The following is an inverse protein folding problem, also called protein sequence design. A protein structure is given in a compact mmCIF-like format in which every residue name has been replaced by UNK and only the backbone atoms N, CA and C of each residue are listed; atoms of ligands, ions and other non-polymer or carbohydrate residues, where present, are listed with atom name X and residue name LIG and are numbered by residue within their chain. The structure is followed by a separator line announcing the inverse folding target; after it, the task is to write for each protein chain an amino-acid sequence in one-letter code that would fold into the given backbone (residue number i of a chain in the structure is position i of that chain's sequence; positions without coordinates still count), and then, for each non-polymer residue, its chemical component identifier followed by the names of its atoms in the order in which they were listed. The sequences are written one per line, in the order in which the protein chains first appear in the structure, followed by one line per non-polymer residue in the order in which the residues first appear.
data_IF_179537554134
#
_entry.id   IF_179537554134
#
_cell.length_a   1.000
_cell.length_b   1.000
_cell.length_c   1.000
_cell.angle_alpha   90.00
_cell.angle_beta   90.00
_cell.angle_gamma   90.00
#
_symmetry.space_group_name_H-M   'P 1'
#
loop_
_entity.id
_entity.type
_entity.pdbx_description
1 polymer ?
#
# COMPACT_ATOMS: atom_id res chain seq x y z
N UNK A 1 26.80 1.33 -12.28
CA UNK A 1 27.65 2.47 -12.91
C UNK A 1 28.03 3.12 -11.65
N UNK A 2 29.60 3.33 -10.95
CA UNK A 2 29.26 3.75 -10.30
C UNK A 2 30.09 5.73 -10.20
N UNK A 3 29.33 6.40 -9.45
CA UNK A 3 29.88 7.72 -9.80
C UNK A 3 31.50 7.97 -9.06
N UNK A 4 32.15 7.23 -8.36
CA UNK A 4 33.75 7.02 -8.11
C UNK A 4 33.85 5.70 -8.66
N UNK A 5 35.00 5.88 -9.55
CA UNK A 5 35.44 4.88 -10.24
C UNK A 5 37.07 4.68 -10.54
N UNK A 6 37.83 3.75 -10.20
CA UNK A 6 39.13 4.22 -10.38
C UNK A 6 39.81 5.49 -9.59
N UNK A 7 39.36 6.10 -8.58
CA UNK A 7 39.48 7.25 -8.09
C UNK A 7 39.95 8.48 -9.19
N UNK A 8 38.44 8.27 -10.09
CA UNK A 8 38.12 9.18 -10.90
C UNK A 8 36.50 9.26 -10.75
N UNK A 9 35.89 10.46 -10.69
CA UNK A 9 34.87 10.86 -10.73
C UNK A 9 33.97 11.22 -11.96
N UNK A 10 33.13 10.29 -12.31
CA UNK A 10 32.17 10.46 -13.63
C UNK A 10 31.16 11.74 -13.26
N UNK A 11 32.12 12.83 -13.71
CA UNK A 11 30.85 14.36 -13.59
C UNK A 11 30.11 14.23 -14.52
N UNK A 12 29.71 13.39 -15.79
CA UNK A 12 28.23 13.23 -16.38
C UNK A 12 26.99 12.69 -15.17
N UNK A 13 27.82 11.46 -14.81
CA UNK A 13 26.70 10.38 -13.75
C UNK A 13 26.39 11.36 -12.40
N UNK A 14 27.68 12.45 -12.07
CA UNK A 14 27.03 13.34 -11.27
C UNK A 14 26.32 13.70 -11.31
N UNK A 15 26.56 15.14 -12.42
CA UNK A 15 25.59 15.74 -12.84
C UNK A 15 24.45 15.33 -13.07
N UNK A 16 23.84 13.92 -13.04
CA UNK A 16 22.50 13.16 -13.57
C UNK A 16 21.63 13.67 -12.30
N UNK A 17 23.15 12.98 -10.86
CA UNK A 17 22.19 13.39 -9.63
C UNK A 17 22.00 14.28 -8.83
N UNK A 18 22.50 15.27 -9.46
CA UNK A 18 22.30 16.44 -9.12
C UNK A 18 21.20 17.48 -8.95
N UNK A 19 21.02 17.09 -10.50
CA UNK A 19 19.66 17.70 -11.35
C UNK A 19 18.44 17.24 -10.73
N UNK A 20 17.67 18.72 -10.34
CA UNK A 20 16.16 18.47 -9.60
C UNK A 20 15.12 17.43 -10.56
N UNK A 21 14.88 16.57 -9.90
CA UNK A 21 14.14 15.84 -10.86
C UNK A 21 13.09 16.46 -10.94
N UNK A 22 12.32 16.17 -12.10
CA UNK A 22 10.88 16.31 -12.83
C UNK A 22 9.92 16.10 -11.52
N UNK A 23 8.71 16.73 -11.50
CA UNK A 23 7.33 16.61 -10.82
C UNK A 23 7.25 15.08 -11.55
N UNK A 24 6.91 14.38 -10.03
CA UNK A 24 6.72 12.85 -10.26
C UNK A 24 7.83 11.48 -11.32
N UNK A 25 8.70 12.60 -11.35
CA UNK A 25 10.04 11.24 -11.87
C UNK A 25 10.06 10.40 -10.88
N UNK A 26 10.11 9.50 -11.09
CA UNK A 26 10.21 7.85 -10.59
C UNK A 26 11.73 7.67 -10.30
N UNK A 27 11.87 7.21 -9.65
CA UNK A 27 13.16 7.19 -8.86
C UNK A 27 14.00 5.62 -9.20
N UNK A 28 15.17 5.66 -9.72
CA UNK A 28 15.80 4.30 -10.13
C UNK A 28 15.79 3.44 -9.50
N UNK A 29 15.69 3.15 -7.70
CA UNK A 29 15.67 2.36 -7.04
C UNK A 29 14.48 1.68 -6.74
N UNK A 30 14.27 0.53 -6.63
CA UNK A 30 13.11 -0.39 -6.09
C UNK A 30 13.08 -0.30 -4.78
N UNK A 31 12.53 1.31 -4.27
CA UNK A 31 12.94 1.20 -3.03
C UNK A 31 11.83 0.30 -2.02
N UNK A 32 10.97 -0.27 -2.68
CA UNK A 32 10.38 -1.24 -1.45
C UNK A 32 10.67 -2.62 -1.90
N UNK A 33 11.62 -3.27 -2.78
CA UNK A 33 11.82 -4.35 -3.02
C UNK A 33 13.82 -4.06 -2.86
N UNK A 34 14.72 -3.72 -2.58
CA UNK A 34 15.74 -3.48 -1.91
C UNK A 34 15.60 -4.43 -0.47
N UNK A 35 16.35 -4.87 -0.67
CA UNK A 35 16.77 -6.09 0.68
C UNK A 35 16.71 -5.21 2.17
N UNK A 36 18.00 -3.91 2.01
CA UNK A 36 17.95 -3.50 3.54
C UNK A 36 17.23 -2.27 3.34
N UNK A 37 16.49 -1.68 2.32
CA UNK A 37 15.32 -0.63 2.86
C UNK A 37 14.57 -1.51 3.04
N UNK A 38 13.84 -2.33 2.52
CA UNK A 38 12.41 -2.93 3.13
C UNK A 38 12.81 -3.67 4.23
N UNK A 39 13.70 -4.14 4.60
CA UNK A 39 13.96 -4.08 6.36
C UNK A 39 13.75 -3.60 7.07
N UNK A 40 13.65 -2.08 6.90
CA UNK A 40 13.91 -0.60 8.00
C UNK A 40 12.30 -0.32 7.40
N UNK A 41 11.82 -0.32 6.15
CA UNK A 41 10.19 0.11 6.17
C UNK A 41 9.28 -0.84 7.20
N UNK A 42 9.91 -2.53 6.73
CA UNK A 42 8.75 -3.04 7.65
C UNK A 42 9.17 -2.76 9.02
N UNK A 43 9.99 -2.28 9.65
CA UNK A 43 10.33 -2.29 11.08
C UNK A 43 9.49 -0.85 11.57
N UNK A 44 9.67 0.07 10.22
CA UNK A 44 8.58 1.17 10.90
C UNK A 44 7.56 1.00 10.95
N UNK A 45 6.87 -0.10 9.90
CA UNK A 45 5.14 -0.60 9.77
C UNK A 45 4.98 -0.81 11.08
N UNK A 46 5.80 -1.81 11.58
CA UNK A 46 5.41 -2.17 12.82
C UNK A 46 5.54 -1.98 14.08
N UNK A 47 5.92 -0.56 14.14
CA UNK A 47 6.45 0.22 15.14
C UNK A 47 5.17 1.17 15.55
N UNK A 48 4.59 1.10 16.77
CA UNK A 48 3.32 1.03 16.73
C UNK A 48 3.01 2.95 17.05
N UNK A 49 4.20 3.55 17.60
CA UNK A 49 4.87 4.83 18.69
C UNK A 49 4.85 6.09 17.21
N UNK A 50 5.06 5.23 15.89
CA UNK A 50 5.84 5.69 14.63
C UNK A 50 4.95 6.09 13.60
N UNK A 51 4.97 7.62 13.34
CA UNK A 51 4.15 7.40 12.02
C UNK A 51 5.11 8.04 10.69
N UNK A 52 5.85 6.64 10.41
CA UNK A 52 6.76 7.32 9.27
C UNK A 52 6.86 6.19 7.95
N UNK A 53 6.37 4.79 8.38
CA UNK A 53 5.68 4.12 6.96
C UNK A 53 4.33 3.44 7.56
N UNK A 54 3.48 4.17 8.55
CA UNK A 54 2.16 3.81 8.48
C UNK A 54 1.81 4.74 9.54
N UNK A 55 0.38 4.89 10.15
CA UNK A 55 -0.11 5.70 10.94
C UNK A 55 0.45 5.14 12.07
N UNK A 56 0.42 5.37 13.63
CA UNK A 56 0.31 5.01 14.63
C UNK A 56 -1.09 4.03 14.82
N UNK A 57 -0.34 2.83 16.01
CA UNK A 57 -1.90 1.87 16.50
C UNK A 57 -2.91 2.54 16.69
N UNK A 58 -2.88 3.71 17.59
CA UNK A 58 -4.18 4.49 18.08
C UNK A 58 -4.83 4.85 16.17
N UNK A 59 -4.24 5.60 15.86
CA UNK A 59 -4.84 6.43 14.78
C UNK A 59 -5.60 4.87 13.70
N UNK A 60 -4.46 3.92 13.30
CA UNK A 60 -5.31 2.65 12.46
C UNK A 60 -6.67 2.36 13.09
N UNK A 61 -6.37 1.96 14.48
CA UNK A 61 -7.92 1.53 15.12
C UNK A 61 -8.56 2.38 15.09
N UNK A 62 -8.98 4.32 15.43
CA UNK A 62 -9.61 4.72 14.98
C UNK A 62 -9.84 5.03 13.65
N UNK A 63 -9.47 5.06 12.84
CA UNK A 63 -9.61 4.82 11.72
C UNK A 63 -10.74 3.65 11.10
N UNK A 64 -9.57 2.60 11.45
CA UNK A 64 -10.49 1.74 10.91
C UNK A 64 -12.11 1.41 11.32
N UNK A 65 -12.48 1.46 12.55
CA UNK A 65 -13.45 1.80 13.19
C UNK A 65 -14.42 2.99 12.51
N UNK A 66 -13.70 4.16 12.33
CA UNK A 66 -14.79 4.65 11.59
C UNK A 66 -15.39 4.38 10.10
N UNK A 67 -14.20 3.60 9.55
CA UNK A 67 -14.47 3.10 8.36
C UNK A 67 -16.06 1.74 8.13
N UNK A 68 -15.15 0.77 9.48
CA UNK A 68 -15.95 -0.61 9.55
C UNK A 68 -17.82 -0.19 9.58
N UNK A 69 -17.90 1.01 10.74
CA UNK A 69 -19.39 1.38 11.08
C UNK A 69 -19.42 2.69 9.72
N UNK A 70 -18.62 3.02 8.78
CA UNK A 70 -19.48 4.11 7.33
C UNK A 70 -19.94 3.03 6.64
N UNK A 71 -19.45 1.93 6.62
CA UNK A 71 -20.12 1.05 5.17
C UNK A 71 -20.91 -0.28 5.93
N UNK A 72 -20.89 -0.44 7.39
CA UNK A 72 -21.95 -1.48 7.94
C UNK A 72 -20.87 -3.04 7.57
N UNK A 73 -19.72 -2.38 7.83
CA UNK A 73 -18.63 -4.23 7.56
C UNK A 73 -18.89 -5.19 8.49
N UNK A 74 -19.15 -5.88 7.79
CA UNK A 74 -20.11 -7.72 8.42
C UNK A 74 -19.46 -8.51 7.50
N UNK A 75 -19.60 -9.94 8.17
CA UNK A 75 -19.81 -10.88 6.94
C UNK A 75 -20.38 -11.07 5.66
N UNK A 76 -19.63 -11.26 5.00
CA UNK A 76 -20.11 -11.25 3.70
C UNK A 76 -19.87 -9.85 2.95
N UNK A 77 -19.66 -8.75 3.63
CA UNK A 77 -18.76 -7.48 2.52
C UNK A 77 -17.32 -8.25 2.39
N UNK A 78 -16.85 -7.36 1.21
CA UNK A 78 -16.04 -8.07 0.49
C UNK A 78 -15.00 -6.83 0.76
N UNK A 79 -13.45 -6.75 0.89
CA UNK A 79 -12.86 -5.50 1.11
C UNK A 79 -11.54 -5.86 0.50
N UNK A 80 -11.20 -4.61 -0.42
CA UNK A 80 -9.89 -4.80 -1.36
C UNK A 80 -8.86 -3.35 -0.48
N UNK A 81 -8.03 -4.07 -0.07
CA UNK A 81 -6.94 -3.09 0.57
C UNK A 81 -5.46 -2.67 -0.36
N UNK A 82 -5.73 -2.02 -0.88
CA UNK A 82 -4.13 -1.22 -1.74
C UNK A 82 -3.01 -1.29 -1.26
N UNK A 83 -2.11 -0.50 -1.51
CA UNK A 83 -0.99 -1.29 -0.56
C UNK A 83 -0.91 -1.47 0.68
N UNK A 84 -1.52 -2.38 1.10
CA UNK A 84 -1.85 -3.05 2.12
C UNK A 84 -0.42 -3.13 3.19
N UNK A 85 1.04 -3.34 2.63
CA UNK A 85 1.87 -3.31 3.67
C UNK A 85 1.80 -4.54 4.37
N UNK A 86 2.40 -4.41 5.53
CA UNK A 86 2.47 -5.48 6.45
C UNK A 86 0.92 -5.87 7.20
N UNK A 87 -0.50 -5.48 6.51
CA UNK A 87 -1.64 -5.90 6.83
C UNK A 87 -2.11 -5.51 8.34
N UNK A 88 -2.11 -4.38 8.96
CA UNK A 88 -2.61 -3.51 9.43
C UNK A 88 -3.75 -3.47 9.47
N UNK A 89 -4.41 -2.66 8.42
CA UNK A 89 -5.77 -2.22 8.23
C UNK A 89 -6.49 -3.58 8.33
N UNK A 90 -5.57 -4.69 6.61
CA UNK A 90 -6.43 -5.88 6.34
C UNK A 90 -6.82 -6.72 8.13
N UNK A 91 -6.23 -6.59 8.96
CA UNK A 91 -6.29 -7.66 9.75
C UNK A 91 -7.36 -6.91 10.87
N UNK A 92 -7.54 -5.33 10.85
CA UNK A 92 -8.63 -5.19 11.53
C UNK A 92 -10.06 -4.84 11.33
N UNK A 93 -10.04 -4.86 9.17
CA UNK A 93 -11.16 -5.32 8.51
C UNK A 93 -11.94 -6.99 8.87
N UNK A 94 -10.67 -7.73 8.75
CA UNK A 94 -10.87 -9.43 9.19
C UNK A 94 -11.78 -9.65 10.24
N UNK A 95 -11.59 -9.17 11.58
CA UNK A 95 -12.17 -8.79 12.67
C UNK A 95 -13.83 -8.84 12.10
N UNK A 96 -14.09 -8.05 11.65
CA UNK A 96 -15.94 -7.80 11.27
C UNK A 96 -16.62 -9.04 10.72
N UNK A 97 -15.71 -10.08 10.28
CA UNK A 97 -15.94 -11.21 9.04
C UNK A 97 -16.12 -11.69 7.67
N UNK A 98 -15.56 -9.85 7.68
CA UNK A 98 -15.25 -9.63 6.32
C UNK A 98 -14.50 -10.41 5.08
N UNK A 99 -14.49 -10.77 4.07
CA UNK A 99 -13.39 -10.80 3.42
C UNK A 99 -12.75 -9.89 3.03
N UNK A 100 -10.93 -9.58 3.63
CA UNK A 100 -10.29 -9.26 2.77
C UNK A 100 -8.76 -9.24 1.88
N UNK A 101 -9.19 -8.28 0.95
CA UNK A 101 -7.37 -8.86 -0.01
C UNK A 101 -6.75 -7.91 0.11
N UNK A 102 -5.72 -7.99 0.64
CA UNK A 102 -4.98 -7.45 0.60
C UNK A 102 -3.91 -7.00 -0.88
N UNK A 103 -3.56 -5.90 -1.13
CA UNK A 103 -2.46 -6.12 -2.06
C UNK A 103 -1.17 -5.15 -2.29
N UNK A 104 0.27 -5.34 -2.25
CA UNK A 104 1.15 -4.59 -1.71
C UNK A 104 2.12 -5.32 -2.99
N UNK A 105 3.06 -4.38 -3.36
CA UNK A 105 4.33 -4.65 -4.35
C UNK A 105 5.50 -4.87 -3.02
N UNK A 106 5.99 -4.98 -2.45
CA UNK A 106 6.77 -5.06 -1.31
C UNK A 106 6.60 -6.56 -0.86
N UNK A 107 7.35 -7.62 -1.25
CA UNK A 107 7.70 -8.83 -1.19
C UNK A 107 7.35 -8.97 0.48
N UNK A 108 8.79 -8.56 1.45
CA UNK A 108 9.06 -8.51 2.07
C UNK A 108 7.17 -8.03 3.22
N UNK A 109 7.01 -7.19 2.99
CA UNK A 109 5.45 -7.26 3.38
C UNK A 109 4.86 -8.54 3.63
N UNK A 110 4.31 -8.55 2.17
CA UNK A 110 3.64 -9.67 1.86
C UNK A 110 3.97 -11.00 2.55
N UNK A 111 4.83 -11.42 2.81
CA UNK A 111 5.78 -12.35 3.69
C UNK A 111 5.33 -12.42 4.69
N UNK A 112 5.77 -11.13 5.36
CA UNK A 112 5.19 -11.10 6.72
C UNK A 112 3.73 -11.00 7.08
N UNK A 113 2.52 -10.50 6.48
CA UNK A 113 1.80 -10.29 6.71
C UNK A 113 1.11 -12.13 6.73
N UNK A 114 1.49 -12.53 5.65
CA UNK A 114 0.86 -14.33 5.61
C UNK A 114 1.83 -14.82 6.63
N UNK A 115 2.71 -15.14 7.19
CA UNK A 115 3.40 -15.62 8.27
C UNK A 115 2.71 -14.97 9.62
N UNK A 116 1.98 -13.99 9.73
CA UNK A 116 1.31 -13.48 10.43
C UNK A 116 -0.49 -13.31 10.93
N UNK A 117 -0.80 -14.03 10.20
CA UNK A 117 -1.95 -14.52 9.82
C UNK A 117 -2.21 -15.57 11.03
N UNK A 118 -3.11 -14.80 11.85
CA UNK A 118 -4.08 -15.78 13.14
C UNK A 118 -4.61 -16.69 12.80
N UNK A 119 -4.45 -17.94 13.56
CA UNK A 119 -5.10 -19.10 13.18
C UNK A 119 -7.07 -18.68 13.40
N UNK A 120 -8.01 -19.25 12.56
CA UNK A 120 -9.29 -18.68 12.38
C UNK A 120 -9.35 -17.30 11.35
N UNK A 121 -8.57 -16.63 10.68
CA UNK A 121 -8.78 -15.75 10.20
C UNK A 121 -8.29 -16.54 8.53
N UNK A 122 -9.46 -17.06 8.00
CA UNK A 122 -9.36 -17.95 6.62
C UNK A 122 -9.91 -17.00 5.53
N UNK A 123 -10.27 -15.93 5.52
CA UNK A 123 -11.37 -14.67 5.75
C UNK A 123 -10.06 -13.69 5.03
N UNK A 124 -8.97 -13.75 4.59
CA UNK A 124 -7.83 -12.93 4.68
C UNK A 124 -6.87 -13.76 3.47
N UNK A 125 -6.82 -12.64 2.29
CA UNK A 125 -6.18 -12.80 1.45
C UNK A 125 -4.91 -11.89 0.74
N UNK A 126 -3.71 -11.96 0.75
CA UNK A 126 -2.42 -10.93 0.42
C UNK A 126 -2.19 -11.33 -0.55
N UNK A 127 -2.00 -10.79 -1.61
CA UNK A 127 -1.41 -10.84 -2.79
C UNK A 127 -0.05 -9.70 -3.59
N UNK A 128 1.03 -10.30 -3.93
CA UNK A 128 2.17 -9.59 -4.25
C UNK A 128 1.69 -9.04 -5.78
N UNK A 129 1.48 -7.70 -5.79
CA UNK A 129 1.05 -6.98 -6.70
C UNK A 129 1.22 -5.33 -7.01
N UNK A 130 1.60 -4.63 -7.65
CA UNK A 130 1.10 -3.22 -7.95
C UNK A 130 -0.17 -3.03 -8.54
N UNK A 131 -0.80 -2.39 -7.38
CA UNK A 131 -1.78 -2.16 -7.54
C UNK A 131 -2.27 -1.09 -8.44
N UNK A 132 -1.28 -0.71 -10.00
CA UNK A 132 -1.58 -0.42 -10.95
C UNK A 132 -1.75 -1.77 -12.43
N UNK A 133 -1.75 -2.73 -11.66
CA UNK A 133 -1.91 -4.11 -12.72
C UNK A 133 -3.23 -4.88 -11.73
N UNK A 134 -3.45 -4.43 -10.85
CA UNK A 134 -5.07 -5.34 -10.67
C UNK A 134 -6.06 -5.38 -12.00
N UNK A 135 -6.89 -6.39 -12.02
CA UNK A 135 -8.06 -6.68 -12.87
C UNK A 135 -9.25 -7.35 -12.31
N UNK A 136 -9.98 -6.85 -10.97
CA UNK A 136 -10.65 -7.85 -10.22
C UNK A 136 -12.10 -6.55 -11.32
N UNK A 137 -12.83 -7.23 -10.95
CA UNK A 137 -14.18 -7.08 -11.64
C UNK A 137 -15.31 -7.21 -10.72
N UNK A 138 -16.16 -6.22 -10.24
CA UNK A 138 -17.52 -6.30 -9.47
C UNK A 138 -17.31 -7.23 -8.48
N UNK A 139 -16.78 -7.41 -7.73
CA UNK A 139 -16.11 -7.98 -6.56
C UNK A 139 -16.14 -7.61 -5.31
N UNK A 140 -15.75 -6.19 -4.96
CA UNK A 140 -15.30 -5.67 -3.70
C UNK A 140 -16.71 -4.31 -3.51
N UNK A 141 -17.07 -4.50 -1.37
CA UNK A 141 -17.96 -3.40 -1.00
C UNK A 141 -17.52 -2.66 -1.50
N UNK A 142 -15.98 -2.47 -0.78
CA UNK A 142 -14.98 -1.18 -0.27
C UNK A 142 -13.16 -1.83 -1.05
N UNK A 143 -13.09 -0.23 -1.34
CA UNK A 143 -11.59 -0.36 -1.70
C UNK A 143 -10.93 0.69 -0.66
N UNK A 144 -9.95 -0.10 0.01
CA UNK A 144 -9.19 1.55 0.29
C UNK A 144 -8.01 1.61 -0.03
N UNK A 145 -7.24 2.86 -0.06
CA UNK A 145 -5.97 3.39 -0.29
C UNK A 145 -4.87 4.13 0.76
N UNK A 146 -4.81 3.83 1.83
CA UNK A 146 -4.41 4.55 2.96
C UNK A 146 -2.81 4.66 3.15
N UNK A 147 -2.69 6.19 4.23
CA UNK A 147 -1.31 6.70 4.12
C UNK A 147 -0.87 6.98 2.47
N UNK A 148 -1.85 7.99 2.15
CA UNK A 148 -1.11 8.93 1.13
C UNK A 148 -0.57 8.46 -0.30
N UNK A 149 -0.53 7.15 -0.66
CA UNK A 149 -0.49 6.59 -1.54
C UNK A 149 -0.95 7.11 -3.06
N UNK A 150 -2.01 7.62 -3.34
CA UNK A 150 -2.61 8.27 -3.78
C UNK A 150 -1.63 9.77 -4.07
N UNK A 151 -1.17 10.11 -3.22
CA UNK A 151 -0.25 11.59 -4.07
C UNK A 151 1.02 11.39 -4.27
N UNK A 152 0.93 10.26 -4.37
CA UNK A 152 2.77 9.43 -4.87
C UNK A 152 2.63 9.30 -6.67
N UNK A 153 1.17 9.07 -6.83
CA UNK A 153 0.59 8.57 -8.44
C UNK A 153 0.77 9.93 -9.18
N UNK A 154 1.12 9.80 -10.21
CA UNK A 154 1.30 10.79 -11.23
C UNK A 154 -0.41 10.84 -11.83
N UNK A 155 -0.71 11.72 -12.69
CA UNK A 155 -1.59 12.17 -13.15
C UNK A 155 -2.58 11.17 -14.13
N UNK A 156 -1.65 10.01 -14.67
CA UNK A 156 -1.98 9.51 -15.70
C UNK A 156 -2.20 8.10 -14.78
N UNK A 157 -1.45 7.54 -13.58
CA UNK A 157 -1.13 6.44 -13.07
C UNK A 157 -2.74 6.93 -12.11
N UNK A 158 -2.81 8.02 -11.44
CA UNK A 158 -3.80 8.37 -10.50
C UNK A 158 -5.46 8.26 -11.41
N UNK A 159 -5.52 8.48 -12.51
CA UNK A 159 -6.69 8.01 -13.30
C UNK A 159 -6.74 6.72 -13.78
N UNK A 160 -5.59 5.63 -14.19
CA UNK A 160 -5.57 4.36 -14.62
C UNK A 160 -6.09 3.35 -13.34
N UNK A 161 -5.58 4.28 -11.82
CA UNK A 161 -5.76 3.42 -10.39
C UNK A 161 -7.41 3.47 -10.49
N UNK A 162 -7.78 4.65 -10.54
CA UNK A 162 -9.42 4.79 -10.76
C UNK A 162 -10.47 3.96 -11.18
N UNK A 163 -9.75 3.94 -12.40
CA UNK A 163 -10.46 3.28 -13.53
C UNK A 163 -10.31 1.59 -13.18
N UNK A 164 -9.54 1.46 -12.44
CA UNK A 164 -8.75 -0.18 -11.99
C UNK A 164 -10.10 -0.43 -10.60
N UNK A 165 -10.08 0.74 -9.95
CA UNK A 165 -10.65 0.51 -8.32
C UNK A 165 -12.42 0.57 -9.09
N UNK A 166 -12.41 1.21 -9.66
CA UNK A 166 -14.13 1.35 -10.58
C UNK A 166 -14.82 0.32 -10.96
N UNK A 167 -13.99 -0.45 -11.44
CA UNK A 167 -14.02 -2.14 -12.13
C UNK A 167 -14.06 -3.39 -11.04
N UNK A 168 -12.94 -2.54 -9.90
CA UNK A 168 -12.75 -3.79 -9.31
C UNK A 168 -14.28 -3.90 -8.01
N UNK A 169 -14.98 -2.41 -7.99
CA UNK A 169 -16.40 -2.50 -7.09
C UNK A 169 -17.03 -2.65 -7.46
N UNK A 170 -18.29 -3.13 -7.03
CA UNK A 170 -19.41 -3.85 -6.91
C UNK A 170 -20.39 -2.73 -7.51
N UNK A 171 -21.53 -2.55 -7.56
CA UNK A 171 -22.58 -1.62 -7.67
C UNK A 171 -22.35 -0.89 -6.61
N UNK A 172 -22.67 0.45 -5.73
CA UNK A 172 -22.77 0.99 -5.01
C UNK A 172 -21.50 0.88 -3.54
N UNK A 173 -20.79 0.31 -4.33
CA UNK A 173 -19.13 0.01 -3.52
C UNK A 173 -18.47 1.51 -2.81
N UNK A 174 -17.53 1.55 -2.22
CA UNK A 174 -16.83 2.56 -1.74
C UNK A 174 -15.60 2.62 -1.53
N UNK A 175 -15.15 3.96 -2.72
CA UNK A 175 -13.50 4.10 -2.66
C UNK A 175 -12.64 4.67 -1.32
N UNK A 176 -12.09 4.17 -0.30
CA UNK A 176 -11.49 5.37 0.62
C UNK A 176 -10.43 5.73 0.62
N UNK A 177 -9.93 6.53 0.73
CA UNK A 177 -9.04 7.24 0.16
C UNK A 177 -8.38 8.43 1.46
N UNK A 178 -7.15 8.38 1.75
CA UNK A 178 -6.33 9.99 2.52
C UNK A 178 -5.56 10.56 1.22
N UNK A 179 -5.78 11.98 1.49
CA UNK A 179 -4.58 12.77 0.74
C UNK A 179 -3.67 13.61 1.79
N UNK A 180 -2.41 14.49 1.31
CA UNK A 180 -2.12 15.54 2.44
C UNK A 180 -3.01 16.83 1.68
N UNK A 181 -2.85 17.66 2.83
CA UNK A 181 -3.55 18.78 2.59
C UNK A 181 -2.54 20.07 2.98
#
# INVERSE_FOLDING_TARGET
MKILENNKINLSLLNNYILQPKIFEKGTDKFWDDEHISEQMLNLHLNPDIEAASKTKETIDTEANFIIKAIDMKKGKKVLDLGCGPGLYVREFAKTGATVTGVDISERSINYANENIKPGYDNILFIKKNYLDINFRESFDLATLIFYDFCALNTSEQIALLSKIYEALKDNGYFIFDIVT
#
